data_IF_796434637937
#
_entry.id   IF_796434637937
#
_cell.length_a   1.000
_cell.length_b   1.000
_cell.length_c   1.000
_cell.angle_alpha   90.00
_cell.angle_beta   90.00
_cell.angle_gamma   90.00
#
_symmetry.space_group_name_H-M   'P 1'
#
loop_
_entity.id
_entity.type
_entity.pdbx_description
1 polymer ?
#
# COMPACT_ATOMS: atom_id res chain seq x y z
N UNK A 1 -10.33 14.54 -18.20
CA UNK A 1 -10.03 13.04 -18.06
C UNK A 1 -8.93 12.65 -16.52
N UNK A 2 -8.99 12.20 -15.86
CA UNK A 2 -8.56 11.60 -14.62
C UNK A 2 -7.18 10.83 -15.22
N UNK A 3 -5.90 11.53 -14.80
CA UNK A 3 -4.81 10.39 -15.27
C UNK A 3 -4.28 9.68 -13.66
N UNK A 4 -4.66 9.18 -13.74
CA UNK A 4 -4.56 8.27 -12.19
C UNK A 4 -3.46 7.66 -12.10
N UNK A 5 -2.47 7.32 -11.13
CA UNK A 5 -1.22 7.00 -10.94
C UNK A 5 -1.37 5.53 -10.00
N UNK A 6 -0.46 4.89 -10.23
CA UNK A 6 -0.31 3.34 -9.43
C UNK A 6 1.07 4.12 -9.02
N UNK A 7 0.93 3.29 -7.32
CA UNK A 7 1.75 3.37 -6.29
C UNK A 7 2.34 2.32 -5.79
N UNK A 8 3.26 2.08 -5.24
CA UNK A 8 3.92 0.84 -4.23
C UNK A 8 4.23 1.87 -2.73
N UNK A 9 3.69 1.00 -2.03
CA UNK A 9 3.30 1.79 -0.64
C UNK A 9 4.11 0.62 0.42
N UNK A 10 4.44 1.05 1.45
CA UNK A 10 5.36 -0.08 2.53
C UNK A 10 4.39 -0.09 3.56
N UNK A 11 3.81 -1.08 4.01
CA UNK A 11 2.95 -0.99 4.69
C UNK A 11 3.84 -1.50 6.33
N UNK A 12 3.93 -0.97 6.92
CA UNK A 12 4.83 -1.56 8.26
C UNK A 12 4.40 -1.74 9.35
N UNK A 13 4.56 -3.34 9.54
CA UNK A 13 4.15 -4.26 10.50
C UNK A 13 3.97 -3.97 12.14
N UNK A 14 5.30 -2.94 12.30
CA UNK A 14 5.55 -2.75 13.76
C UNK A 14 4.71 -1.89 13.76
N UNK A 15 4.27 -0.86 13.47
CA UNK A 15 3.00 0.08 13.48
C UNK A 15 1.98 -0.24 13.30
N UNK A 16 1.29 -1.19 12.82
CA UNK A 16 0.24 -1.59 12.05
C UNK A 16 -0.22 -2.51 11.53
N UNK A 17 -1.26 -3.46 12.15
CA UNK A 17 -1.55 -4.59 11.34
C UNK A 17 -2.48 -4.89 10.16
N UNK A 18 -2.01 -4.08 9.06
CA UNK A 18 -2.59 -3.88 7.74
C UNK A 18 -3.33 -4.82 7.41
N UNK A 19 -2.60 -6.43 7.65
CA UNK A 19 -3.44 -7.50 6.49
C UNK A 19 -4.95 -7.80 7.36
N UNK A 20 -4.73 -7.37 8.49
CA UNK A 20 -5.94 -8.10 9.51
C UNK A 20 -6.94 -6.92 9.38
N UNK A 21 -6.42 -5.16 9.21
CA UNK A 21 -7.76 -4.34 9.06
C UNK A 21 -8.03 -5.16 7.87
N UNK A 22 -7.42 -4.87 6.74
CA UNK A 22 -7.98 -4.85 5.39
C UNK A 22 -8.83 -6.43 5.72
N UNK A 23 -8.55 -7.78 5.86
CA UNK A 23 -9.29 -8.68 6.11
C UNK A 23 -10.70 -8.51 6.75
N UNK A 24 -10.77 -7.88 7.79
CA UNK A 24 -11.77 -7.25 8.83
C UNK A 24 -12.59 -6.52 8.25
N UNK A 25 -12.12 -4.73 7.64
CA UNK A 25 -12.76 -4.07 7.23
C UNK A 25 -12.80 -3.88 5.96
N UNK A 26 -12.03 -4.67 5.06
CA UNK A 26 -11.86 -4.32 3.50
C UNK A 26 -11.33 -3.07 3.06
N UNK A 27 -10.61 -2.09 3.78
CA UNK A 27 -9.87 -1.25 3.92
C UNK A 27 -8.70 -0.79 4.98
N UNK A 28 -8.11 0.14 4.97
CA UNK A 28 -7.21 0.81 5.66
C UNK A 28 -6.92 2.16 5.39
N UNK A 29 -6.55 3.06 6.49
CA UNK A 29 -6.57 4.25 6.72
C UNK A 29 -5.17 4.51 6.00
N UNK A 30 -4.79 5.66 5.08
CA UNK A 30 -3.24 5.68 4.40
C UNK A 30 -3.17 7.23 4.94
N UNK A 31 -2.28 7.79 5.52
CA UNK A 31 -1.85 8.83 6.13
C UNK A 31 -1.97 10.08 4.90
N UNK A 32 -2.57 10.60 4.67
CA UNK A 32 -2.04 12.05 3.91
C UNK A 32 -0.62 12.79 4.17
N UNK A 33 0.21 12.16 3.15
CA UNK A 33 1.99 12.79 3.21
C UNK A 33 2.39 13.65 2.05
N UNK A 34 3.55 13.12 2.50
CA UNK A 34 4.17 14.13 1.18
C UNK A 34 3.47 13.30 -0.20
N UNK A 35 3.49 11.87 -0.37
CA UNK A 35 2.85 11.52 -1.44
C UNK A 35 1.63 11.83 -1.68
N UNK A 36 1.50 12.25 -2.24
CA UNK A 36 -0.41 12.93 -2.91
C UNK A 36 -0.94 12.17 -3.81
N UNK A 37 -1.64 11.03 -2.91
CA UNK A 37 -2.82 9.91 -3.82
C UNK A 37 -3.98 11.00 -3.79
N UNK A 38 -4.47 10.35 -5.12
CA UNK A 38 -5.90 11.08 -5.85
C UNK A 38 -6.97 9.96 -6.43
N UNK A 39 -8.28 10.25 -5.55
CA UNK A 39 -9.31 8.92 -5.86
C UNK A 39 -8.93 8.35 -7.18
N UNK A 40 -9.18 7.15 -7.29
CA UNK A 40 -9.27 6.17 -7.94
C UNK A 40 -7.88 6.04 -8.30
N UNK A 41 -6.47 6.13 -7.59
CA UNK A 41 -5.56 5.62 -7.86
C UNK A 41 -5.30 4.31 -7.59
N UNK A 42 -4.27 3.65 -7.79
CA UNK A 42 -3.69 2.19 -7.58
C UNK A 42 -2.96 2.05 -6.46
N UNK A 43 -3.33 1.50 -5.51
CA UNK A 43 -1.79 1.57 -4.25
C UNK A 43 -1.41 -0.04 -4.29
N UNK A 44 -0.44 -0.98 -4.27
CA UNK A 44 0.30 -1.59 -4.01
C UNK A 44 0.92 -1.77 -2.67
N UNK A 45 0.76 -2.77 -1.93
CA UNK A 45 1.16 -2.53 -0.53
C UNK A 45 2.44 -3.63 -0.34
N UNK A 46 3.77 -3.31 -0.59
CA UNK A 46 4.87 -4.01 0.75
C UNK A 46 5.00 -4.31 1.90
N UNK A 47 4.29 -5.59 2.37
CA UNK A 47 4.10 -5.62 3.83
C UNK A 47 5.76 -5.97 4.14
N UNK A 48 5.78 -5.63 5.33
CA UNK A 48 6.98 -5.48 6.09
C UNK A 48 7.28 -6.27 6.59
N UNK A 49 6.67 -7.43 7.14
CA UNK A 49 7.07 -8.65 7.79
C UNK A 49 6.86 -9.74 6.94
N UNK A 50 6.50 -9.99 5.90
CA UNK A 50 6.01 -11.34 4.91
C UNK A 50 7.21 -10.46 3.49
N UNK A 51 7.91 -9.23 3.81
CA UNK A 51 8.98 -9.21 2.67
C UNK A 51 8.02 -9.24 1.10
N UNK A 52 7.21 -8.69 0.63
CA UNK A 52 6.34 -9.23 -0.43
C UNK A 52 4.84 -8.05 -0.72
N UNK A 53 4.79 -7.73 -1.78
CA UNK A 53 3.56 -7.24 -2.38
C UNK A 53 2.73 -7.93 -2.31
N UNK A 54 1.32 -8.07 -1.46
CA UNK A 54 0.47 -9.11 -1.28
C UNK A 54 -0.81 -8.48 -1.63
N UNK A 55 -1.19 -6.86 -1.67
CA UNK A 55 -2.18 -6.21 -1.69
C UNK A 55 -2.56 -5.23 -2.55
N UNK A 56 -3.45 -5.24 -3.28
CA UNK A 56 -3.72 -4.32 -4.41
C UNK A 56 -4.82 -3.26 -4.05
N UNK A 57 -4.95 -2.43 -3.27
CA UNK A 57 -5.68 -1.15 -2.93
C UNK A 57 -5.94 -0.03 -3.98
N UNK A 58 -6.99 0.67 -3.82
CA UNK A 58 -7.65 1.75 -4.88
C UNK A 58 -7.77 2.61 -3.44
N UNK A 59 -7.41 3.73 -4.03
CA UNK A 59 -8.16 5.08 -2.79
C UNK A 59 -9.48 5.45 -3.75
N UNK A 60 -10.49 5.10 -2.47
CA UNK A 60 -11.51 5.53 -2.77
C UNK A 60 -12.30 7.00 -2.44
N UNK A 61 -11.63 7.46 -1.37
CA UNK A 61 -11.86 8.98 -0.31
C UNK A 61 -10.53 9.48 0.19
N UNK A 62 -10.79 10.62 0.24
CA UNK A 62 -9.73 11.74 1.22
C UNK A 62 -10.22 12.62 2.12
N UNK A 63 -9.43 13.11 3.00
CA UNK A 63 -9.58 13.76 4.21
C UNK A 63 -10.77 12.88 5.06
N UNK A 64 -10.46 11.54 5.46
CA UNK A 64 -11.12 10.67 6.28
C UNK A 64 -10.35 10.59 7.29
N UNK A 65 -11.51 10.47 8.61
CA UNK A 65 -11.49 10.10 10.20
C UNK A 65 -10.56 8.61 9.71
N UNK A 66 -9.68 8.42 10.88
CA UNK A 66 -9.05 6.91 10.40
C UNK A 66 -10.22 6.35 11.56
N UNK A 67 -10.30 5.20 10.90
CA UNK A 67 -10.78 3.94 11.38
C UNK A 67 -9.92 2.60 11.46
N UNK A 68 -9.43 2.77 11.25
CA UNK A 68 -8.26 1.26 11.68
C UNK A 68 -7.59 1.17 12.72
N UNK A 69 -8.06 2.42 13.85
CA UNK A 69 -7.35 2.44 15.05
C UNK A 69 -6.86 1.02 16.08
N UNK A 70 -8.07 0.54 15.79
CA UNK A 70 -7.58 -0.92 16.64
C UNK A 70 -6.79 -2.03 16.23
N UNK A 71 -6.65 -1.61 15.07
CA UNK A 71 -5.48 -2.60 14.03
C UNK A 71 -3.49 -1.83 14.48
N UNK A 72 -3.98 -0.73 15.08
CA UNK A 72 -2.12 -0.28 15.34
C UNK A 72 -1.75 -1.04 17.08
N UNK A 73 -0.64 -0.92 16.09
CA UNK A 73 0.25 -1.81 17.45
C UNK A 73 1.04 -0.70 18.44
N UNK A 74 1.42 0.26 17.68
CA UNK A 74 1.88 1.29 18.67
C UNK A 74 0.65 2.79 18.55
N UNK A 75 0.81 3.74 19.28
CA UNK A 75 -0.25 4.71 19.56
C UNK A 75 -0.90 4.83 18.00
N UNK A 76 -1.90 4.67 17.85
CA UNK A 76 -2.80 5.26 16.41
C UNK A 76 -2.41 6.55 16.70
N UNK A 77 -2.53 7.33 15.06
CA UNK A 77 -2.17 8.67 15.08
C UNK A 77 -3.37 9.20 15.10
N UNK A 78 -3.81 10.42 15.06
CA UNK A 78 -4.88 11.19 15.16
C UNK A 78 -5.13 12.20 14.24
N UNK A 79 -5.27 11.82 12.92
CA UNK A 79 -4.81 12.30 11.46
C UNK A 79 -6.10 12.40 10.24
N UNK A 80 -6.03 12.97 9.58
CA UNK A 80 -6.86 13.16 8.13
C UNK A 80 -6.14 12.00 7.37
N UNK A 81 -6.56 10.89 6.47
CA UNK A 81 -6.36 9.76 5.90
C UNK A 81 -6.89 9.85 4.50
N UNK A 82 -6.31 8.98 3.52
CA UNK A 82 -7.06 8.53 2.41
C UNK A 82 -7.54 7.20 2.58
N UNK A 83 -8.75 7.11 2.11
CA UNK A 83 -9.36 5.63 2.40
C UNK A 83 -8.65 4.92 1.19
N UNK A 84 -8.09 3.51 1.55
CA UNK A 84 -7.69 2.48 0.75
C UNK A 84 -8.52 1.54 0.44
N UNK A 85 -9.68 0.88 -0.48
CA UNK A 85 -10.37 -0.13 0.07
C UNK A 85 -9.23 -1.46 -1.23
N UNK A 86 -10.34 -2.63 -0.80
CA UNK A 86 -9.07 -3.48 -1.02
C UNK A 86 -9.55 -4.24 -2.68
N UNK A 87 -8.64 -4.05 -3.53
CA UNK A 87 -9.52 -4.55 -5.11
C UNK A 87 -9.09 -6.34 -5.28
N UNK A 88 -7.69 -6.69 -5.04
CA UNK A 88 -7.21 -8.23 -5.02
C UNK A 88 -6.20 -8.35 -4.24
N UNK A 89 -5.84 -9.73 -3.75
CA UNK A 89 -4.93 -10.30 -2.88
C UNK A 89 -3.83 -11.60 -3.70
N UNK A 90 -2.58 -11.29 -3.58
CA UNK A 90 -1.97 -12.07 -4.70
C UNK A 90 -1.31 -12.95 -3.11
N UNK A 91 -1.33 -14.26 -3.52
CA UNK A 91 -0.86 -15.02 -2.22
C UNK A 91 0.26 -16.19 -2.94
N UNK A 92 0.94 -15.51 -4.16
CA UNK A 92 1.99 -16.25 -5.09
C UNK A 92 3.78 -15.99 -4.17
N UNK A 93 4.44 -16.35 -4.79
CA UNK A 93 5.78 -16.30 -4.81
C UNK A 93 6.59 -15.38 -5.46
N UNK A 94 5.69 -14.70 -6.55
CA UNK A 94 6.39 -13.98 -7.74
C UNK A 94 6.61 -12.14 -7.25
N UNK A 95 6.07 -11.93 -6.10
CA UNK A 95 5.83 -10.81 -5.89
C UNK A 95 7.27 -10.24 -4.39
N UNK A 96 8.00 -11.29 -3.95
CA UNK A 96 9.07 -11.24 -3.18
C UNK A 96 10.09 -9.88 -3.04
N UNK A 97 10.55 -9.61 -2.07
CA UNK A 97 11.50 -8.44 -2.39
C UNK A 97 12.58 -9.10 -3.19
N UNK A 98 13.25 -10.13 -3.13
CA UNK A 98 14.20 -10.76 -4.08
C UNK A 98 13.39 -10.56 -5.70
N UNK A 99 12.63 -10.75 -6.12
CA UNK A 99 12.00 -10.70 -7.26
C UNK A 99 11.70 -9.37 -7.85
N UNK A 100 11.40 -8.56 -6.30
CA UNK A 100 11.16 -7.15 -7.02
C UNK A 100 12.06 -6.15 -7.43
N UNK A 101 13.22 -7.03 -6.79
CA UNK A 101 14.76 -6.18 -6.98
C UNK A 101 15.20 -6.11 -8.32
N UNK A 102 15.06 -7.07 -9.26
CA UNK A 102 15.15 -7.41 -10.53
C UNK A 102 14.91 -6.61 -11.05
N UNK A 103 13.68 -5.71 -10.82
CA UNK A 103 13.05 -5.13 -11.94
C UNK A 103 13.21 -3.76 -11.03
N UNK A 104 14.56 -3.28 -10.24
CA UNK A 104 14.78 -1.77 -9.88
C UNK A 104 14.35 -1.61 -8.23
N UNK A 105 13.54 -2.44 -7.24
CA UNK A 105 13.16 -1.96 -6.04
C UNK A 105 14.81 -2.17 -4.96
N UNK A 106 14.30 -0.89 -4.38
CA UNK A 106 15.97 -1.22 -3.76
C UNK A 106 16.22 -1.02 -2.01
N UNK A 107 14.96 -2.22 -1.90
CA UNK A 107 14.30 -2.31 -0.56
C UNK A 107 13.21 -2.38 -0.09
N UNK A 108 12.46 -3.08 0.84
CA UNK A 108 11.14 -2.49 1.00
C UNK A 108 11.06 -0.85 2.02
N UNK A 109 12.30 -0.50 2.59
CA UNK A 109 12.19 0.56 3.61
C UNK A 109 12.11 1.64 2.82
N UNK A 110 12.72 1.63 1.60
CA UNK A 110 12.97 2.73 0.38
C UNK A 110 11.35 3.14 -0.42
N UNK A 111 10.74 2.74 0.72
CA UNK A 111 8.86 2.77 0.15
C UNK A 111 7.97 3.16 0.98
N UNK A 112 8.70 3.55 2.22
CA UNK A 112 7.96 4.96 3.17
C UNK A 112 7.44 5.93 2.88
N UNK A 113 7.83 6.20 1.54
CA UNK A 113 7.28 7.22 0.96
C UNK A 113 6.50 6.65 -0.11
N UNK A 114 5.16 6.42 -0.47
CA UNK A 114 4.84 6.03 -1.67
C UNK A 114 5.07 6.51 -3.10
N UNK A 115 6.03 5.75 -3.79
CA UNK A 115 6.66 5.63 -4.92
C UNK A 115 5.54 5.22 -6.25
N UNK A 116 5.98 6.15 -7.47
CA UNK A 116 4.92 5.67 -8.53
C UNK A 116 6.17 5.70 -10.06
N UNK A 117 7.39 6.17 -9.36
CA UNK A 117 8.21 6.26 -10.42
C UNK A 117 8.94 5.63 -11.43
N UNK A 118 8.83 4.07 -10.40
CA UNK A 118 9.75 3.24 -11.18
C UNK A 118 8.43 2.24 -12.40
N UNK A 119 8.01 2.75 -13.74
CA UNK A 119 7.35 2.05 -14.53
C UNK A 119 7.61 1.01 -15.10
N UNK A 120 9.36 0.21 -14.65
CA UNK A 120 9.38 -1.36 -14.96
C UNK A 120 9.14 -2.35 -13.83
N UNK A 121 9.23 -1.42 -12.90
CA UNK A 121 8.66 -2.43 -11.43
C UNK A 121 7.25 -2.06 -11.45
N UNK A 122 6.77 -1.24 -11.73
CA UNK A 122 4.95 -1.04 -11.44
C UNK A 122 4.23 -2.30 -12.16
N UNK A 123 5.22 -1.80 -13.87
CA UNK A 123 4.58 -3.26 -14.71
C UNK A 123 4.25 -4.22 -14.39
N UNK A 124 5.57 -4.46 -13.68
CA UNK A 124 6.14 -6.08 -13.34
C UNK A 124 4.97 -6.63 -12.37
N UNK A 125 4.88 -5.56 -11.60
CA UNK A 125 3.50 -6.10 -10.41
C UNK A 125 2.28 -6.36 -11.04
N UNK A 126 1.75 -5.26 -11.70
CA UNK A 126 0.40 -5.36 -12.69
C UNK A 126 0.37 -6.71 -13.37
N UNK A 127 1.54 -6.82 -13.97
CA UNK A 127 1.31 -8.20 -15.02
C UNK A 127 0.68 -9.65 -14.05
N UNK A 128 1.07 -9.59 -12.77
CA UNK A 128 1.28 -10.69 -11.90
C UNK A 128 -0.40 -10.88 -11.14
N UNK A 129 -1.01 -9.61 -10.93
CA UNK A 129 -2.43 -9.71 -10.56
C UNK A 129 -3.31 -9.77 -11.17
#
# INVERSE_FOLDING_TARGET
MLNNRTWLAFANRKRCRHADAIHCLGFINWRMGRARLSIGDLVYLFMSDERRVRFKMIVTAENCKREDQSFWVVESPNDITYKLELLEVYEGTMLSEKELCKYGLKGGRSLEIPNCNNKELIGYIKSIF
#
